data_IF_300584896396
#
_entry.id   IF_300584896396
#
_cell.length_a   1.000
_cell.length_b   1.000
_cell.length_c   1.000
_cell.angle_alpha   90.00
_cell.angle_beta   90.00
_cell.angle_gamma   90.00
#
_symmetry.space_group_name_H-M   'P 1'
#
loop_
_entity.id
_entity.type
_entity.pdbx_description
1 polymer ?
#
# COMPACT_ATOMS: atom_id res chain seq x y z
N UNK A 1 25.22 -2.67 -20.26
CA UNK A 1 25.43 -3.21 -19.07
C UNK A 1 26.49 -4.45 -19.17
N UNK A 2 27.33 -4.35 -18.19
CA UNK A 2 28.37 -6.01 -17.89
C UNK A 2 27.41 -6.33 -16.51
N UNK A 3 27.08 -7.49 -16.82
CA UNK A 3 26.17 -8.88 -16.57
C UNK A 3 26.44 -8.73 -15.09
N UNK A 4 26.95 -8.50 -14.50
CA UNK A 4 27.60 -8.37 -12.81
C UNK A 4 26.64 -7.11 -12.46
N UNK A 5 26.90 -6.00 -13.48
CA UNK A 5 25.84 -4.86 -12.72
C UNK A 5 24.37 -5.00 -13.11
N UNK A 6 23.90 -5.86 -13.97
CA UNK A 6 22.74 -6.06 -13.93
C UNK A 6 21.93 -7.18 -12.59
N UNK A 7 22.61 -8.04 -12.57
CA UNK A 7 22.72 -9.04 -11.56
C UNK A 7 22.60 -8.12 -9.79
N UNK A 8 23.53 -7.69 -9.82
CA UNK A 8 23.62 -6.65 -8.70
C UNK A 8 22.08 -5.81 -8.69
N UNK A 9 21.70 -5.45 -9.62
CA UNK A 9 20.27 -4.38 -9.76
C UNK A 9 19.31 -4.98 -9.44
N UNK A 10 19.14 -6.25 -10.23
CA UNK A 10 18.29 -7.40 -9.71
C UNK A 10 17.85 -8.00 -8.21
N UNK A 11 19.12 -7.94 -7.33
CA UNK A 11 19.32 -7.68 -6.03
C UNK A 11 18.44 -6.74 -5.43
N UNK A 12 18.99 -5.73 -5.58
CA UNK A 12 18.45 -4.80 -4.75
C UNK A 12 16.99 -4.37 -5.34
N UNK A 13 16.29 -4.19 -6.50
CA UNK A 13 15.16 -4.63 -6.82
C UNK A 13 14.21 -5.65 -5.96
N UNK A 14 14.78 -6.88 -5.95
CA UNK A 14 14.03 -7.76 -4.95
C UNK A 14 14.39 -7.35 -3.73
N UNK A 15 14.99 -7.17 -2.68
CA UNK A 15 14.97 -6.96 -1.55
C UNK A 15 14.09 -5.64 -1.56
N UNK A 16 13.84 -4.69 -2.20
CA UNK A 16 12.96 -3.92 -2.58
C UNK A 16 11.33 -4.22 -2.13
N UNK A 17 11.15 -5.10 -3.14
CA UNK A 17 10.14 -5.77 -3.74
C UNK A 17 9.70 -6.57 -2.36
N UNK A 18 10.51 -6.99 -1.49
CA UNK A 18 10.07 -8.12 -0.13
C UNK A 18 9.85 -7.17 0.44
N UNK A 19 10.20 -6.51 0.89
CA UNK A 19 10.48 -5.41 1.98
C UNK A 19 8.83 -4.41 1.57
N UNK A 20 8.49 -4.10 0.74
CA UNK A 20 7.79 -3.15 0.06
C UNK A 20 5.85 -3.97 -0.20
N UNK A 21 6.60 -5.68 -0.09
CA UNK A 21 5.03 -6.36 -0.37
C UNK A 21 5.11 -6.63 1.24
N UNK A 22 5.78 -6.80 2.12
CA UNK A 22 5.22 -6.68 3.54
C UNK A 22 5.00 -5.88 4.03
N UNK A 23 5.43 -4.68 4.04
CA UNK A 23 4.56 -3.21 4.63
C UNK A 23 3.08 -3.59 3.80
N UNK A 24 3.12 -3.67 2.48
CA UNK A 24 1.88 -3.38 2.31
C UNK A 24 0.51 -4.87 3.11
N UNK A 25 1.13 -5.65 3.33
CA UNK A 25 0.28 -6.32 4.14
C UNK A 25 0.23 -5.68 5.42
N UNK A 26 1.33 -5.38 5.96
CA UNK A 26 0.31 -4.79 7.02
C UNK A 26 -0.38 -3.40 7.04
N UNK A 27 -0.22 -2.81 5.74
CA UNK A 27 -1.24 -1.36 5.09
C UNK A 27 -2.81 -1.80 5.45
N UNK A 28 -2.50 -3.23 4.59
CA UNK A 28 -3.79 -4.11 4.45
C UNK A 28 -4.70 -4.21 5.56
N UNK A 29 -3.76 -4.57 6.98
CA UNK A 29 -4.19 -4.98 7.83
C UNK A 29 -5.22 -3.59 8.51
N UNK A 30 -3.84 -2.56 8.56
CA UNK A 30 -4.38 -1.42 9.05
C UNK A 30 -5.62 -0.91 8.38
N UNK A 31 -5.57 -0.57 7.50
CA UNK A 31 -6.99 -0.84 6.36
C UNK A 31 -7.88 -1.11 7.47
N UNK A 32 -8.42 -2.69 7.11
CA UNK A 32 -9.31 -3.22 7.15
C UNK A 32 -9.57 -2.66 9.09
N UNK A 33 -8.78 -2.61 9.48
CA UNK A 33 -9.18 -2.15 11.41
C UNK A 33 -9.84 -0.66 10.79
N UNK A 34 -9.22 0.49 10.22
CA UNK A 34 -9.66 1.38 10.26
C UNK A 34 -11.15 1.86 9.48
N UNK A 35 -11.10 1.28 8.53
CA UNK A 35 -12.50 0.86 7.70
C UNK A 35 -13.88 0.41 8.69
N UNK A 36 -13.18 -0.87 9.59
CA UNK A 36 -14.37 -0.95 10.58
C UNK A 36 -15.02 -0.22 11.66
N UNK A 37 -13.78 0.37 12.30
CA UNK A 37 -13.95 1.53 13.00
C UNK A 37 -15.04 2.70 12.29
N UNK A 38 -14.56 3.36 11.23
CA UNK A 38 -15.42 3.97 10.09
C UNK A 38 -17.01 3.72 10.18
N UNK A 39 -16.51 2.27 9.70
CA UNK A 39 -18.19 1.48 9.68
C UNK A 39 -19.14 1.88 10.85
N UNK A 40 -18.32 1.59 11.92
CA UNK A 40 -19.13 1.43 13.37
C UNK A 40 -19.23 2.71 13.65
N UNK A 41 -18.37 3.66 13.87
CA UNK A 41 -19.11 4.79 14.05
C UNK A 41 -19.90 5.90 12.88
N UNK A 42 -19.79 5.17 11.81
CA UNK A 42 -20.91 5.72 10.93
C UNK A 42 -22.64 5.12 11.33
N UNK A 43 -22.64 3.79 11.49
CA UNK A 43 -23.85 3.33 12.60
C UNK A 43 -24.14 4.23 13.65
N UNK A 44 -23.28 4.76 14.80
CA UNK A 44 -23.35 5.36 15.69
C UNK A 44 -24.08 6.91 15.47
N UNK A 45 -23.60 7.35 14.52
CA UNK A 45 -23.47 8.94 13.90
C UNK A 45 -25.86 8.86 13.66
N UNK A 46 -25.53 7.89 12.83
CA UNK A 46 -26.77 7.46 12.13
C UNK A 46 -28.19 7.50 13.53
N UNK A 47 -27.57 6.47 14.29
CA UNK A 47 -28.14 6.53 15.50
C UNK A 47 -28.72 7.71 16.41
N UNK A 48 -27.63 8.00 16.71
CA UNK A 48 -27.60 8.98 18.34
C UNK A 48 -27.92 10.26 17.20
N UNK A 49 -28.20 11.06 16.21
CA UNK A 49 -28.41 12.12 15.46
C UNK A 49 -27.58 13.62 15.88
N UNK A 50 -26.39 13.10 16.81
CA UNK A 50 -25.70 14.40 17.29
C UNK A 50 -24.24 14.94 16.64
N UNK A 51 -24.31 16.29 16.75
CA UNK A 51 -23.33 16.88 15.82
C UNK A 51 -21.70 15.88 16.18
N UNK A 52 -21.61 15.52 17.67
CA UNK A 52 -20.44 14.64 18.24
C UNK A 52 -20.26 13.51 17.16
N UNK A 53 -21.02 13.14 17.12
CA UNK A 53 -21.02 11.46 16.77
C UNK A 53 -20.98 11.49 14.94
N UNK A 54 -20.95 12.51 14.26
CA UNK A 54 -21.16 12.79 13.19
C UNK A 54 -19.78 14.05 12.95
N UNK A 55 -18.88 14.25 13.61
CA UNK A 55 -17.32 14.61 13.65
C UNK A 55 -16.80 13.43 13.81
N UNK A 56 -16.95 12.66 14.77
CA UNK A 56 -16.02 11.31 15.18
C UNK A 56 -16.12 10.44 13.83
N UNK A 57 -16.99 10.31 13.02
CA UNK A 57 -17.42 9.11 11.81
C UNK A 57 -16.77 10.12 11.00
N UNK A 58 -16.60 11.11 10.86
CA UNK A 58 -15.68 11.95 9.47
C UNK A 58 -14.79 11.69 9.38
N UNK A 59 -13.89 12.10 11.49
CA UNK A 59 -12.77 11.59 11.19
C UNK A 59 -12.04 10.17 11.26
N UNK A 60 -12.91 9.41 11.57
CA UNK A 60 -12.28 8.02 11.42
C UNK A 60 -12.50 7.56 9.49
N UNK A 61 -13.47 8.57 8.90
CA UNK A 61 -13.29 8.05 7.67
C UNK A 61 -12.11 8.74 7.28
N UNK A 62 -11.79 9.78 7.27
CA UNK A 62 -10.92 10.35 6.59
C UNK A 62 -9.78 9.66 7.32
N UNK A 63 -9.49 8.81 8.16
CA UNK A 63 -8.24 8.46 8.47
C UNK A 63 -8.16 6.71 7.85
N UNK A 64 -9.09 5.91 7.35
CA UNK A 64 -9.35 5.17 6.25
C UNK A 64 -9.05 5.27 4.70
N UNK A 65 -9.78 6.73 4.44
CA UNK A 65 -9.28 6.95 3.37
C UNK A 65 -7.66 7.42 2.85
N UNK A 66 -7.00 8.05 4.02
CA UNK A 66 -5.29 8.44 4.19
C UNK A 66 -4.70 6.76 3.92
N UNK A 67 -5.34 5.97 4.81
CA UNK A 67 -4.71 4.51 4.36
C UNK A 67 -4.99 3.69 2.80
N UNK A 68 -5.73 4.28 2.64
CA UNK A 68 -5.84 3.39 1.29
C UNK A 68 -5.34 4.23 0.31
N UNK A 69 -5.49 5.59 0.13
CA UNK A 69 -4.45 6.03 -0.43
C UNK A 69 -2.77 5.65 -0.35
N UNK A 70 -2.72 5.72 0.73
CA UNK A 70 -1.13 5.10 1.23
C UNK A 70 -1.11 3.60 0.26
N UNK A 71 -2.06 2.35 0.76
CA UNK A 71 -1.48 1.45 -0.05
C UNK A 71 -1.48 1.38 -1.05
N UNK A 72 -2.43 2.31 -1.92
CA UNK A 72 -2.37 2.54 -3.60
C UNK A 72 -0.92 2.97 -4.13
N UNK A 73 -0.54 3.46 -3.25
CA UNK A 73 0.67 4.19 -3.83
C UNK A 73 1.96 3.26 -3.61
N UNK A 74 2.05 2.16 -2.30
CA UNK A 74 2.35 1.16 -2.03
C UNK A 74 2.39 0.25 -3.11
N UNK A 75 1.18 -0.39 -4.01
CA UNK A 75 1.00 -0.82 -4.88
C UNK A 75 1.64 -0.69 -6.20
N UNK A 76 1.24 0.66 -6.47
CA UNK A 76 1.37 1.22 -7.67
C UNK A 76 3.15 1.80 -7.42
N UNK A 77 3.68 1.61 -6.73
CA UNK A 77 5.62 1.59 -6.39
C UNK A 77 5.95 -0.15 -6.51
N UNK A 78 5.32 -0.86 -6.15
CA UNK A 78 5.42 -2.60 -6.03
C UNK A 78 5.56 -2.76 -7.79
N UNK A 79 4.16 -2.16 -8.95
CA UNK A 79 4.35 -2.55 -9.92
C UNK A 79 5.49 -1.96 -11.16
N UNK A 80 5.62 -0.87 -10.40
CA UNK A 80 6.59 -0.30 -11.17
C UNK A 80 8.07 -0.79 -10.99
N UNK A 81 8.28 -1.83 -9.83
CA UNK A 81 9.37 -2.44 -9.67
C UNK A 81 9.44 -3.74 -9.85
N UNK A 82 8.19 -4.33 -10.24
CA UNK A 82 8.26 -5.53 -11.42
C UNK A 82 8.66 -5.69 -12.68
N UNK A 83 8.06 -4.22 -13.07
CA UNK A 83 8.20 -3.59 -14.65
C UNK A 83 9.68 -3.91 -14.91
N UNK A 84 10.35 -3.41 -13.70
CA UNK A 84 12.14 -2.96 -13.75
C UNK A 84 13.03 -4.38 -13.80
N UNK A 85 11.98 -5.16 -12.78
CA UNK A 85 12.65 -6.58 -12.63
C UNK A 85 12.63 -7.10 -14.08
N UNK A 86 11.68 -7.18 -14.55
CA UNK A 86 11.49 -7.50 -15.93
C UNK A 86 12.16 -7.23 -16.82
N UNK A 87 12.35 -5.48 -17.31
CA UNK A 87 13.66 -5.37 -18.16
C UNK A 87 15.04 -5.67 -18.04
N UNK A 88 15.22 -5.85 -16.53
CA UNK A 88 16.32 -6.24 -16.15
C UNK A 88 17.14 -7.71 -16.40
N UNK A 89 16.08 -8.68 -16.00
CA UNK A 89 16.14 -10.17 -16.70
C UNK A 89 15.93 -10.29 -18.24
N UNK A 90 15.18 -9.46 -18.69
CA UNK A 90 15.63 -9.29 -20.53
C UNK A 90 16.62 -8.96 -20.93
N UNK A 91 17.22 -7.90 -20.63
CA UNK A 91 19.02 -7.44 -20.29
C UNK A 91 19.87 -8.50 -20.00
N UNK A 92 19.55 -9.37 -18.85
CA UNK A 92 20.07 -10.20 -18.60
C UNK A 92 20.74 -11.42 -19.47
N UNK A 93 19.33 -12.24 -20.27
CA UNK A 93 19.32 -12.97 -21.07
C UNK A 93 19.73 -13.05 -22.45
N UNK A 94 19.63 -11.23 -22.54
CA UNK A 94 20.48 -10.87 -24.49
C UNK A 94 21.78 -10.29 -23.69
N UNK A 95 22.41 -10.43 -22.87
CA UNK A 95 24.33 -10.09 -22.42
C UNK A 95 24.65 -11.35 -22.36
#
# INVERSE_FOLDING_TARGET
MGKRMIERRLRQTSQRLRTLRDELRVIDDQLAHLADDAGDLGIRALVAETPGAGYDYRQAQAHADAMAAHRDHVVSTIRELEQRQDQLLDALGAA
#
